data_IF_584633365334
#
_entry.id   IF_584633365334
#
_cell.length_a   1.000
_cell.length_b   1.000
_cell.length_c   1.000
_cell.angle_alpha   90.00
_cell.angle_beta   90.00
_cell.angle_gamma   90.00
#
_symmetry.space_group_name_H-M   'P 1'
#
loop_
_entity.id
_entity.type
_entity.pdbx_description
1 polymer ?
#
# COMPACT_ATOMS: atom_id res chain seq x y z
N UNK A 1 -17.58 10.16 -18.23
CA UNK A 1 -17.23 8.73 -18.56
C UNK A 1 -16.72 8.34 -18.94
N UNK A 2 -16.19 8.82 -20.35
CA UNK A 2 -15.34 8.01 -21.18
C UNK A 2 -13.86 7.68 -20.23
N UNK A 3 -13.84 8.62 -19.14
CA UNK A 3 -12.38 8.76 -18.27
C UNK A 3 -12.08 7.69 -17.32
N UNK A 4 -13.70 7.35 -17.28
CA UNK A 4 -13.88 6.03 -16.55
C UNK A 4 -13.26 4.74 -16.70
N UNK A 5 -13.35 4.62 -18.12
CA UNK A 5 -13.03 3.28 -18.49
C UNK A 5 -11.54 2.60 -18.74
N UNK A 6 -10.51 3.61 -18.96
CA UNK A 6 -9.41 3.95 -18.76
C UNK A 6 -8.95 4.68 -17.41
N UNK A 7 -9.51 4.91 -16.45
CA UNK A 7 -9.03 5.82 -15.33
C UNK A 7 -7.70 5.18 -14.40
N UNK A 8 -7.23 4.10 -14.40
CA UNK A 8 -6.24 3.39 -13.98
C UNK A 8 -5.01 3.70 -14.88
N UNK A 9 -4.79 3.71 -16.40
CA UNK A 9 -3.95 4.14 -17.24
C UNK A 9 -3.72 5.66 -17.44
N UNK A 10 -5.21 6.30 -16.96
CA UNK A 10 -4.69 7.85 -17.00
C UNK A 10 -4.60 8.52 -15.67
N UNK A 11 -4.83 8.01 -14.54
CA UNK A 11 -4.33 8.40 -13.22
C UNK A 11 -2.66 8.15 -13.45
N UNK A 12 -2.18 6.86 -13.57
CA UNK A 12 -0.77 6.87 -13.50
C UNK A 12 0.35 7.61 -14.64
N UNK A 13 -0.65 7.71 -15.79
CA UNK A 13 0.38 8.63 -16.89
C UNK A 13 0.00 10.05 -16.53
N UNK A 14 -1.49 10.63 -15.75
CA UNK A 14 -1.50 11.86 -15.14
C UNK A 14 -0.27 12.41 -14.20
N UNK A 15 0.03 11.55 -13.31
CA UNK A 15 0.28 11.57 -12.26
C UNK A 15 1.32 10.98 -11.48
N UNK A 16 1.95 10.39 -13.11
CA UNK A 16 3.53 9.73 -12.57
C UNK A 16 3.54 8.88 -11.72
N UNK A 17 2.26 7.81 -11.20
CA UNK A 17 2.42 7.23 -10.34
C UNK A 17 2.92 5.76 -10.68
N UNK A 18 3.83 5.39 -9.47
CA UNK A 18 4.43 4.03 -9.61
C UNK A 18 3.46 3.14 -8.94
N UNK A 19 3.09 2.33 -10.71
CA UNK A 19 1.83 0.84 -9.60
C UNK A 19 2.83 -0.13 -8.50
N UNK A 20 2.88 0.19 -7.61
CA UNK A 20 3.46 -1.02 -6.64
C UNK A 20 2.08 -1.82 -6.75
N UNK A 21 2.68 -3.18 -7.80
CA UNK A 21 2.00 -4.83 -7.56
C UNK A 21 3.23 -5.62 -6.77
N UNK A 22 3.14 -6.30 -5.65
CA UNK A 22 4.26 -7.50 -5.32
C UNK A 22 5.13 -7.79 -6.49
N UNK A 23 6.44 -7.20 -5.98
CA UNK A 23 7.04 -7.08 -7.53
C UNK A 23 8.15 -7.98 -7.39
N UNK A 24 8.16 -9.41 -7.58
CA UNK A 24 9.45 -10.19 -8.33
C UNK A 24 8.66 -10.27 -9.87
N UNK A 25 9.42 -9.89 -10.60
CA UNK A 25 9.28 -9.99 -12.08
C UNK A 25 9.56 -11.36 -12.43
N UNK A 26 10.43 -12.09 -11.61
CA UNK A 26 11.44 -13.17 -12.02
C UNK A 26 10.16 -14.69 -11.49
N UNK A 27 8.71 -14.24 -10.77
CA UNK A 27 8.32 -14.94 -10.21
C UNK A 27 7.33 -15.81 -11.20
N UNK A 28 8.01 -17.20 -12.10
CA UNK A 28 7.31 -18.06 -12.31
C UNK A 28 5.94 -18.86 -11.40
N UNK A 29 6.09 -18.99 -10.40
CA UNK A 29 5.13 -19.44 -9.63
C UNK A 29 4.64 -18.63 -8.53
N UNK A 30 2.86 -18.14 -9.32
CA UNK A 30 2.64 -17.19 -9.06
C UNK A 30 1.30 -17.35 -7.55
N UNK A 31 1.32 -19.01 -7.43
CA UNK A 31 0.62 -18.82 -6.59
C UNK A 31 1.11 -19.07 -5.18
N UNK A 32 2.32 -19.53 -4.79
CA UNK A 32 2.80 -19.39 -3.26
C UNK A 32 2.97 -17.71 -2.78
N UNK A 33 3.11 -17.20 -3.78
CA UNK A 33 3.46 -15.44 -3.74
C UNK A 33 2.94 -14.65 -3.33
N UNK A 34 1.07 -15.21 -4.63
CA UNK A 34 0.14 -14.71 -3.82
C UNK A 34 -0.79 -15.13 -2.68
N UNK A 35 -0.83 -15.75 -2.17
CA UNK A 35 -1.13 -16.50 -1.18
C UNK A 35 -0.16 -15.59 0.12
N UNK A 36 1.10 -15.61 0.38
CA UNK A 36 1.92 -15.15 1.32
C UNK A 36 1.70 -13.82 1.38
N UNK A 37 1.84 -12.76 0.11
CA UNK A 37 1.98 -11.19 0.47
C UNK A 37 0.30 -10.72 0.36
N UNK A 38 -0.65 -11.93 0.20
CA UNK A 38 -1.98 -11.25 0.23
C UNK A 38 -2.70 -11.74 1.55
N UNK A 39 -2.23 -12.59 1.63
CA UNK A 39 -3.19 -13.05 2.87
C UNK A 39 -1.93 -13.32 4.22
N UNK A 40 -1.09 -14.18 4.07
CA UNK A 40 -0.57 -14.86 5.59
C UNK A 40 0.24 -13.77 6.13
N UNK A 41 0.77 -12.58 5.24
CA UNK A 41 1.49 -11.42 6.10
C UNK A 41 0.51 -10.51 6.38
N UNK A 42 -0.22 -10.25 5.67
CA UNK A 42 -0.71 -8.77 6.41
C UNK A 42 -2.08 -9.73 7.43
N UNK A 43 -2.25 -11.01 7.31
CA UNK A 43 -3.21 -11.44 8.29
C UNK A 43 -2.39 -11.90 9.87
N UNK A 44 -1.26 -11.59 9.35
CA UNK A 44 -0.18 -11.77 10.74
C UNK A 44 0.09 -10.66 11.10
N UNK A 45 0.01 -9.44 10.39
CA UNK A 45 -0.30 -8.20 11.25
C UNK A 45 -1.36 -8.02 11.71
N UNK A 46 -2.42 -7.97 11.09
CA UNK A 46 -3.69 -7.66 11.40
C UNK A 46 -3.74 -8.26 12.84
N UNK A 47 -3.15 -9.10 12.88
CA UNK A 47 -3.15 -10.31 14.52
C UNK A 47 -2.60 -9.10 15.88
N UNK A 48 -1.14 -9.47 15.19
CA UNK A 48 -0.50 -8.16 16.08
C UNK A 48 -0.62 -7.01 16.19
N UNK A 49 -0.84 -5.59 15.28
CA UNK A 49 -1.17 -4.77 15.47
C UNK A 49 -2.82 -4.37 16.05
N UNK A 50 -3.83 -5.68 16.11
CA UNK A 50 -5.03 -5.03 15.71
C UNK A 50 -5.90 -4.12 14.80
N UNK A 51 -5.82 -4.61 13.71
CA UNK A 51 -6.73 -3.56 12.95
C UNK A 51 -7.45 -4.36 12.34
N UNK A 52 -8.12 -3.44 11.04
CA UNK A 52 -9.00 -4.35 10.23
C UNK A 52 -8.03 -4.75 8.71
N UNK A 53 -8.07 -6.13 8.64
CA UNK A 53 -7.47 -6.66 7.37
C UNK A 53 -7.02 -6.24 6.03
N UNK A 54 -7.87 -5.59 5.22
CA UNK A 54 -8.04 -4.40 4.50
C UNK A 54 -6.36 -3.41 4.78
N UNK A 55 -6.71 -2.95 6.57
CA UNK A 55 -5.94 -1.88 6.46
C UNK A 55 -4.63 -2.81 6.72
N UNK A 56 -4.41 -3.85 7.19
CA UNK A 56 -3.49 -4.41 7.41
C UNK A 56 -2.50 -4.82 6.03
N UNK A 57 -3.34 -4.95 4.46
CA UNK A 57 -3.17 -5.37 3.53
C UNK A 57 -2.15 -4.18 3.17
N UNK A 58 -3.05 -3.10 2.98
CA UNK A 58 -2.44 -1.93 2.76
C UNK A 58 -0.86 -1.55 3.14
N UNK A 59 -0.77 -1.33 4.24
CA UNK A 59 0.29 -1.06 5.21
C UNK A 59 1.30 -1.93 5.35
N UNK A 60 0.64 -3.42 5.17
CA UNK A 60 2.04 -4.48 4.91
C UNK A 60 2.49 -4.14 3.36
N UNK A 61 2.04 -3.82 2.03
CA UNK A 61 2.51 -3.51 0.97
C UNK A 61 3.35 -2.52 0.81
N UNK A 62 2.77 -1.57 1.64
CA UNK A 62 3.18 0.05 1.52
C UNK A 62 4.91 -0.66 2.40
N UNK A 63 4.45 -1.01 3.51
CA UNK A 63 6.20 -0.58 4.50
C UNK A 63 7.36 -1.76 3.36
N UNK A 64 6.76 -2.93 2.56
CA UNK A 64 7.91 -3.87 2.13
C UNK A 64 8.25 -2.70 0.82
N UNK A 65 7.11 -2.11 0.33
CA UNK A 65 7.86 -1.29 -0.98
C UNK A 65 9.11 -0.58 -0.75
N UNK A 66 10.23 -1.07 -1.38
CA UNK A 66 11.95 -0.20 -1.62
C UNK A 66 11.39 1.03 -1.56
N UNK A 67 12.00 1.90 -0.79
CA UNK A 67 12.72 2.79 -0.43
C UNK A 67 11.53 4.02 -0.72
N UNK A 68 10.25 3.43 -0.15
CA UNK A 68 9.00 3.85 0.71
C UNK A 68 9.43 4.23 1.98
N UNK A 69 8.93 5.23 2.73
CA UNK A 69 9.12 6.28 3.94
C UNK A 69 8.23 6.72 4.49
N UNK A 70 6.83 6.86 3.65
CA UNK A 70 5.93 7.73 4.16
C UNK A 70 4.69 6.88 3.92
N UNK A 71 3.74 6.86 4.82
CA UNK A 71 2.34 6.60 4.49
C UNK A 71 1.30 8.12 3.93
N UNK A 72 0.72 8.48 3.44
CA UNK A 72 0.09 9.80 3.29
C UNK A 72 -1.54 8.90 3.04
N UNK A 73 -2.25 9.59 4.18
CA UNK A 73 -3.56 9.49 3.66
C UNK A 73 -4.34 10.36 4.58
N UNK A 74 -5.96 10.84 3.92
CA UNK A 74 -6.48 11.53 4.56
C UNK A 74 -6.91 10.94 6.08
N UNK A 75 -6.53 9.80 6.49
CA UNK A 75 -7.18 9.21 7.75
C UNK A 75 -6.08 8.67 8.61
N UNK A 76 -4.92 10.02 8.71
CA UNK A 76 -3.41 9.88 9.44
C UNK A 76 -3.91 9.02 10.92
N UNK A 77 -4.71 9.43 11.80
CA UNK A 77 -4.82 8.88 13.02
C UNK A 77 -5.17 7.82 13.12
N UNK A 78 -6.10 7.24 12.23
CA UNK A 78 -6.32 6.04 12.30
C UNK A 78 -5.00 4.57 12.27
N UNK A 79 -4.17 5.03 12.04
CA UNK A 79 -2.63 4.47 11.24
C UNK A 79 -1.45 5.03 12.39
N UNK A 80 -1.45 5.75 12.93
CA UNK A 80 -0.64 6.43 13.61
C UNK A 80 -0.75 5.04 14.72
N UNK A 81 0.78 4.65 15.06
CA UNK A 81 1.01 3.76 15.83
C UNK A 81 1.18 2.46 15.12
N UNK A 82 0.52 2.16 14.01
CA UNK A 82 0.16 0.75 13.24
C UNK A 82 1.60 0.49 12.02
N UNK A 83 2.37 1.28 11.59
CA UNK A 83 3.16 1.79 10.74
C UNK A 83 4.33 1.75 11.16
N UNK A 84 6.14 1.16 10.24
CA UNK A 84 6.88 1.74 10.64
C UNK A 84 7.37 2.67 9.57
N UNK A 85 6.48 3.01 8.48
CA UNK A 85 6.49 4.16 8.18
C UNK A 85 6.05 5.14 8.85
N UNK A 86 6.44 6.65 8.36
CA UNK A 86 6.56 7.75 8.76
C UNK A 86 4.59 8.61 7.92
N UNK A 87 3.38 7.80 9.08
CA UNK A 87 2.26 8.53 8.67
C UNK A 87 2.21 9.82 8.44
N UNK A 88 1.40 10.39 7.14
CA UNK A 88 1.07 11.83 7.32
C UNK A 88 -0.06 12.00 6.53
N UNK A 89 -1.07 13.34 6.56
CA UNK A 89 -1.77 13.82 5.94
C UNK A 89 -1.48 14.50 5.08
N UNK A 90 -2.00 14.07 3.60
CA UNK A 90 -1.63 14.98 2.15
C UNK A 90 -1.02 16.42 2.86
N UNK A 91 -1.57 17.18 3.64
CA UNK A 91 -1.51 18.69 3.97
C UNK A 91 -0.33 18.45 4.94
N UNK A 92 0.25 17.83 6.00
CA UNK A 92 1.28 16.84 6.32
C UNK A 92 2.42 17.07 5.73
N UNK A 93 2.53 16.07 4.55
CA UNK A 93 3.07 15.88 3.52
C UNK A 93 3.79 16.93 2.54
N UNK A 94 2.72 17.89 2.11
CA UNK A 94 2.81 19.02 0.94
C UNK A 94 3.87 19.87 1.89
N UNK A 95 3.51 20.44 3.58
CA UNK A 95 4.33 21.21 4.51
C UNK A 95 5.97 20.60 5.10
N UNK A 96 6.43 19.42 4.86
CA UNK A 96 7.42 18.49 5.09
C UNK A 96 8.89 18.86 3.98
#
# INVERSE_FOLDING_TARGET
PERLDEWRSWLVDAYQLLVIWPTNPDFTTAAPTFQEEIFERPYQKMRTVKMPFMDSLILNLAERTPNATQFVTWNARHFQGKSTLQVLTPEDYIKA
#
